data_IF_311524229482
#
_entry.id   IF_311524229482
#
_cell.length_a   1.000
_cell.length_b   1.000
_cell.length_c   1.000
_cell.angle_alpha   90.00
_cell.angle_beta   90.00
_cell.angle_gamma   90.00
#
_symmetry.space_group_name_H-M   'P 1'
#
loop_
_entity.id
_entity.type
_entity.pdbx_description
1 polymer ?
#
# COMPACT_ATOMS: atom_id res chain seq x y z
N UNK A 1 -2.40 13.45 2.00
CA UNK A 1 -3.75 14.50 1.39
C UNK A 1 -4.59 14.02 2.90
N UNK A 2 -5.23 13.02 3.25
CA UNK A 2 -6.06 13.07 4.90
C UNK A 2 -5.11 13.60 5.61
N UNK A 3 -3.73 13.12 6.29
CA UNK A 3 -3.08 13.92 7.34
C UNK A 3 -2.97 15.23 7.42
N UNK A 4 -2.91 15.30 5.71
CA UNK A 4 -1.89 17.10 5.78
C UNK A 4 -3.10 18.34 5.60
N UNK A 5 -4.23 17.73 5.49
CA UNK A 5 -5.50 18.77 5.49
C UNK A 5 -6.25 18.71 6.55
N UNK A 6 -6.15 19.62 7.53
CA UNK A 6 -7.04 19.57 8.79
C UNK A 6 -8.32 19.47 8.73
N UNK A 7 -9.15 20.20 7.62
CA UNK A 7 -10.48 20.54 7.16
C UNK A 7 -11.02 18.99 6.81
N UNK A 8 -10.42 18.04 6.18
CA UNK A 8 -10.41 16.75 6.31
C UNK A 8 -11.09 15.69 7.32
N UNK A 9 -9.98 16.08 8.27
CA UNK A 9 -9.72 15.31 9.58
C UNK A 9 -11.01 15.74 10.39
N UNK A 10 -11.55 16.92 10.41
CA UNK A 10 -12.71 17.81 11.07
C UNK A 10 -14.02 16.97 10.56
N UNK A 11 -14.04 16.72 9.18
CA UNK A 11 -14.94 16.53 8.44
C UNK A 11 -15.39 14.80 8.68
N UNK A 12 -13.88 14.20 8.87
CA UNK A 12 -14.11 12.57 8.90
C UNK A 12 -14.13 12.14 10.28
N UNK A 13 -14.20 13.05 10.91
CA UNK A 13 -14.34 12.54 12.46
C UNK A 13 -15.55 11.52 13.21
N UNK A 14 -15.16 10.07 13.41
CA UNK A 14 -16.17 9.18 13.41
C UNK A 14 -17.00 9.76 14.64
N UNK A 15 -16.71 10.71 15.16
CA UNK A 15 -17.91 11.31 16.33
C UNK A 15 -18.70 12.21 16.13
N UNK A 16 -17.95 13.33 14.86
CA UNK A 16 -18.57 14.42 14.40
C UNK A 16 -20.06 13.93 13.78
N UNK A 17 -21.40 14.66 14.13
CA UNK A 17 -22.44 14.35 13.21
C UNK A 17 -22.31 15.50 12.95
N UNK A 18 -23.02 14.89 11.25
CA UNK A 18 -23.06 15.74 10.16
C UNK A 18 -24.11 17.38 10.27
N UNK A 19 -24.70 17.35 11.19
CA UNK A 19 -26.19 17.80 11.58
C UNK A 19 -27.64 17.51 11.23
N UNK A 20 -28.67 18.33 11.11
CA UNK A 20 -29.57 18.07 11.08
C UNK A 20 -30.52 17.77 9.66
N UNK A 21 -29.69 18.40 8.71
CA UNK A 21 -29.64 17.97 7.10
C UNK A 21 -29.12 16.34 7.07
N UNK A 22 -28.52 15.86 7.30
CA UNK A 22 -27.76 14.81 7.41
C UNK A 22 -28.74 13.53 8.31
N UNK A 23 -29.56 13.93 9.05
CA UNK A 23 -30.51 13.32 10.28
C UNK A 23 -29.18 13.26 10.93
N UNK A 24 -28.27 13.63 11.63
CA UNK A 24 -27.33 13.87 12.61
C UNK A 24 -26.28 12.18 12.37
N UNK A 25 -26.68 11.64 11.08
CA UNK A 25 -25.09 10.70 10.71
C UNK A 25 -23.93 11.18 11.28
N UNK A 26 -23.57 10.14 11.47
CA UNK A 26 -21.95 10.52 11.82
C UNK A 26 -21.10 9.46 10.14
N UNK A 27 -19.85 10.16 9.53
CA UNK A 27 -19.52 9.53 9.00
C UNK A 27 -19.41 7.74 9.13
N UNK A 28 -19.41 7.42 10.70
CA UNK A 28 -19.07 5.86 10.60
C UNK A 28 -20.48 5.40 10.44
N UNK A 29 -22.05 6.07 10.50
CA UNK A 29 -23.01 5.79 10.06
C UNK A 29 -22.77 5.14 8.42
N UNK A 30 -22.45 6.35 7.53
CA UNK A 30 -22.14 6.40 6.38
C UNK A 30 -21.52 4.85 5.95
N UNK A 31 -20.15 4.79 6.47
CA UNK A 31 -19.75 3.90 6.19
C UNK A 31 -19.98 2.19 6.40
N UNK A 32 -20.86 2.25 7.68
CA UNK A 32 -21.78 0.95 7.80
C UNK A 32 -22.77 1.00 6.79
N UNK A 33 -23.94 1.90 6.73
CA UNK A 33 -24.90 1.51 5.83
C UNK A 33 -24.45 1.37 4.27
N UNK A 34 -23.22 1.37 4.01
CA UNK A 34 -22.95 1.19 2.53
C UNK A 34 -21.82 -0.28 2.45
N UNK A 35 -21.40 -0.86 3.53
CA UNK A 35 -20.55 -1.64 3.93
C UNK A 35 -19.35 -1.84 4.03
N UNK A 36 -18.75 -0.33 4.13
CA UNK A 36 -17.75 -0.16 3.71
C UNK A 36 -16.36 -0.40 4.43
N UNK A 37 -15.96 -1.54 4.62
CA UNK A 37 -14.84 -2.11 5.71
C UNK A 37 -14.03 -1.67 5.77
N UNK A 38 -13.25 -1.40 4.86
CA UNK A 38 -11.74 -0.44 5.01
C UNK A 38 -11.96 1.29 5.95
N UNK A 39 -13.05 1.86 5.84
CA UNK A 39 -13.17 2.76 6.16
C UNK A 39 -13.86 2.91 7.43
N UNK A 40 -14.40 1.43 8.13
CA UNK A 40 -15.11 1.17 8.85
C UNK A 40 -13.82 0.58 10.17
N UNK A 41 -12.96 -0.08 9.66
CA UNK A 41 -11.48 -0.46 9.96
C UNK A 41 -10.79 0.97 10.57
N UNK A 42 -10.71 1.66 9.62
CA UNK A 42 -9.78 3.21 10.05
C UNK A 42 -10.55 4.05 10.80
N UNK A 43 -12.15 3.89 11.40
CA UNK A 43 -12.66 4.68 12.27
C UNK A 43 -12.48 3.94 13.19
N UNK A 44 -13.05 2.75 13.50
CA UNK A 44 -12.70 1.53 14.82
C UNK A 44 -11.41 1.60 15.32
N UNK A 45 -10.76 2.07 14.65
CA UNK A 45 -9.24 1.44 14.93
C UNK A 45 -8.11 2.56 15.40
N UNK A 46 -8.24 3.21 14.16
CA UNK A 46 -6.88 4.67 14.15
C UNK A 46 -7.64 5.83 14.69
N UNK A 47 -9.31 6.23 14.40
CA UNK A 47 -9.91 7.08 14.46
C UNK A 47 -11.13 7.37 15.92
N UNK A 48 -10.95 5.93 16.56
CA UNK A 48 -11.63 5.69 17.77
C UNK A 48 -13.22 6.43 17.78
N UNK A 49 -13.67 6.17 17.06
CA UNK A 49 -14.83 5.74 16.50
C UNK A 49 -15.82 5.10 17.73
N UNK A 50 -17.19 5.96 17.95
CA UNK A 50 -18.26 5.30 18.73
C UNK A 50 -19.14 4.30 17.55
N UNK A 51 -19.28 3.22 17.71
CA UNK A 51 -20.24 2.62 17.49
C UNK A 51 -21.61 2.53 17.69
N UNK A 52 -21.39 2.93 19.06
CA UNK A 52 -22.67 2.79 19.88
C UNK A 52 -23.61 4.54 19.87
N UNK A 53 -22.73 5.25 19.27
CA UNK A 53 -23.33 6.42 18.59
C UNK A 53 -24.71 6.58 17.91
N UNK A 54 -25.79 7.31 18.72
CA UNK A 54 -26.81 6.96 17.81
C UNK A 54 -27.47 8.37 16.93
N UNK A 55 -27.94 7.99 15.65
CA UNK A 55 -28.18 9.29 14.63
C UNK A 55 -29.34 9.91 15.53
N UNK A 56 -29.97 10.54 14.47
CA UNK A 56 -31.38 11.32 14.89
C UNK A 56 -32.49 10.49 15.02
N UNK A 57 -32.39 9.20 14.47
CA UNK A 57 -33.16 8.37 14.45
C UNK A 57 -32.83 7.01 15.67
N UNK A 58 -32.41 7.46 16.28
CA UNK A 58 -31.92 6.37 17.46
C UNK A 58 -30.93 5.33 17.03
N UNK A 59 -30.87 5.01 15.98
CA UNK A 59 -29.70 4.12 14.92
C UNK A 59 -28.50 4.39 15.68
N UNK A 60 -27.71 2.84 15.77
CA UNK A 60 -26.69 3.13 16.12
C UNK A 60 -25.87 2.56 14.91
N UNK A 61 -24.45 2.60 14.61
CA UNK A 61 -23.76 2.29 13.39
C UNK A 61 -24.29 0.55 13.08
N UNK A 62 -24.45 -0.17 14.04
CA UNK A 62 -24.74 -1.76 13.33
C UNK A 62 -26.51 -1.76 13.25
N UNK A 63 -27.04 -0.71 13.06
CA UNK A 63 -28.43 -1.29 12.68
C UNK A 63 -28.07 -0.46 11.18
N UNK A 64 -27.17 0.45 10.74
CA UNK A 64 -26.94 0.92 9.44
C UNK A 64 -26.37 -0.40 8.56
N UNK A 65 -25.48 -1.16 9.24
CA UNK A 65 -24.76 -2.42 8.38
C UNK A 65 -25.65 -3.20 7.71
N UNK A 66 -27.03 -3.45 8.87
CA UNK A 66 -28.32 -4.31 8.53
C UNK A 66 -29.30 -3.84 7.52
N UNK A 67 -28.53 -2.31 7.13
CA UNK A 67 -29.82 -1.67 6.18
C UNK A 67 -29.74 -1.95 5.34
N UNK A 68 -30.74 -2.63 4.17
CA UNK A 68 -30.39 -2.70 2.67
C UNK A 68 -30.94 -2.36 1.86
N UNK A 69 -31.12 -1.95 0.98
CA UNK A 69 -31.79 -1.80 -0.14
C UNK A 69 -31.81 -2.65 -1.18
N UNK A 70 -33.26 -2.86 -1.86
CA UNK A 70 -33.12 -4.12 -2.65
C UNK A 70 -32.16 -4.98 -3.50
N UNK A 71 -30.74 -4.31 -3.37
CA UNK A 71 -29.31 -4.75 -4.71
C UNK A 71 -29.30 -6.44 -3.34
N UNK A 72 -29.73 -7.28 -3.83
CA UNK A 72 -29.08 -8.78 -3.14
C UNK A 72 -27.83 -8.98 -3.81
N UNK A 73 -26.91 -8.67 -3.60
CA UNK A 73 -25.41 -9.32 -4.48
C UNK A 73 -24.91 -9.92 -3.25
N UNK A 74 -24.73 -11.53 -3.19
CA UNK A 74 -23.78 -11.84 -2.30
C UNK A 74 -22.61 -11.59 -1.88
N UNK A 75 -21.92 -10.71 -2.70
CA UNK A 75 -20.79 -9.71 -2.17
C UNK A 75 -21.12 -8.85 -1.49
N UNK A 76 -21.95 -8.65 -1.31
CA UNK A 76 -22.71 -7.04 -0.41
C UNK A 76 -23.13 -7.43 0.87
N UNK A 77 -23.56 -9.09 1.23
CA UNK A 77 -23.78 -9.86 2.13
C UNK A 77 -22.77 -9.89 3.20
N UNK A 78 -21.78 -10.59 2.46
CA UNK A 78 -20.25 -10.92 3.12
C UNK A 78 -19.90 -9.62 3.65
N UNK A 79 -19.46 -8.40 2.91
CA UNK A 79 -19.11 -7.56 3.24
C UNK A 79 -19.94 -6.74 4.14
N UNK A 80 -20.75 -6.78 5.26
CA UNK A 80 -22.07 -6.41 5.95
C UNK A 80 -21.86 -7.53 6.97
N UNK A 81 -21.52 -9.04 6.62
CA UNK A 81 -20.74 -9.51 7.71
C UNK A 81 -19.70 -9.46 8.87
N UNK A 82 -18.47 -8.86 7.85
CA UNK A 82 -17.41 -8.52 7.85
C UNK A 82 -17.54 -7.04 8.93
N UNK A 83 -18.31 -5.88 8.10
CA UNK A 83 -18.58 -4.91 8.93
C UNK A 83 -19.16 -5.14 10.64
N UNK A 84 -19.91 -6.26 10.45
CA UNK A 84 -20.21 -5.94 11.83
C UNK A 84 -19.34 -7.07 12.65
N UNK A 85 -18.74 -8.09 12.34
CA UNK A 85 -17.87 -8.63 13.49
C UNK A 85 -17.07 -7.27 13.94
N UNK A 86 -16.41 -6.96 12.95
CA UNK A 86 -15.57 -5.34 13.39
C UNK A 86 -16.09 -4.56 14.50
N UNK A 87 -17.62 -3.94 14.13
CA UNK A 87 -18.10 -3.89 15.38
C UNK A 87 -18.78 -4.14 16.32
N UNK A 88 -18.77 -5.69 16.13
CA UNK A 88 -18.46 -6.27 18.01
C UNK A 88 -17.18 -6.43 18.43
N UNK A 89 -16.56 -6.61 17.78
CA UNK A 89 -14.82 -7.07 18.07
C UNK A 89 -14.56 -5.67 18.54
N UNK A 90 -15.42 -4.37 18.63
CA UNK A 90 -14.77 -2.98 19.13
C UNK A 90 -14.84 -2.92 20.79
N UNK A 91 -13.67 -2.57 21.36
CA UNK A 91 -13.73 -1.86 22.60
C UNK A 91 -13.10 -0.78 22.58
N UNK A 92 -13.97 0.13 23.25
CA UNK A 92 -14.13 1.84 24.06
C UNK A 92 -13.32 1.70 25.23
N UNK A 93 -13.33 2.81 25.75
CA UNK A 93 -12.86 3.52 26.69
C UNK A 93 -13.00 2.24 27.82
N UNK A 94 -12.01 2.39 29.12
CA UNK A 94 -12.10 1.28 30.23
C UNK A 94 -13.03 2.26 31.33
N UNK A 95 -14.12 1.42 31.59
CA UNK A 95 -15.70 1.89 32.28
C UNK A 95 -15.18 2.21 34.23
N UNK A 96 -15.74 2.35 34.75
CA UNK A 96 -15.75 2.39 36.24
C UNK A 96 -15.18 1.11 37.06
N UNK A 97 -15.99 0.14 36.27
CA UNK A 97 -15.77 -1.09 36.73
C UNK A 97 -14.73 -2.02 36.17
N UNK A 98 -13.61 -1.40 35.22
CA UNK A 98 -12.40 -1.95 34.71
C UNK A 98 -12.98 -2.56 33.49
N UNK A 99 -14.18 -2.64 32.92
CA UNK A 99 -14.72 -3.12 31.89
C UNK A 99 -14.29 -2.02 30.61
N UNK A 100 -13.73 -2.98 29.37
CA UNK A 100 -13.80 -1.76 27.86
C UNK A 100 -15.62 -1.69 27.63
N UNK A 101 -16.04 -0.83 27.32
CA UNK A 101 -17.28 -0.09 26.64
C UNK A 101 -17.79 -1.59 25.29
N UNK A 102 -18.59 -1.55 24.88
CA UNK A 102 -18.84 -2.99 24.06
C UNK A 102 -19.72 -2.44 23.38
N UNK A 103 -19.68 -2.73 21.63
CA UNK A 103 -20.80 -2.74 20.81
C UNK A 103 -22.20 -2.83 21.50
N UNK A 104 -23.42 -2.22 21.69
CA UNK A 104 -24.42 -2.49 21.89
C UNK A 104 -25.69 -2.90 20.81
N UNK A 105 -25.97 -4.33 21.36
CA UNK A 105 -26.24 -5.18 20.34
C UNK A 105 -28.13 -5.14 20.37
N UNK A 106 -28.50 -4.67 21.64
CA UNK A 106 -29.92 -4.61 21.96
C UNK A 106 -30.46 -3.19 21.42
N UNK A 107 -29.74 -2.10 21.27
CA UNK A 107 -29.88 -1.30 20.97
C UNK A 107 -31.71 -0.93 20.50
N UNK A 108 -32.23 -0.25 20.71
CA UNK A 108 -33.29 -0.04 19.94
C UNK A 108 -33.18 1.09 18.98
N UNK A 109 -34.00 1.64 18.13
CA UNK A 109 -34.15 2.83 17.44
C UNK A 109 -35.63 3.60 17.77
N UNK A 110 -35.66 4.43 16.87
CA UNK A 110 -37.11 5.39 17.37
C UNK A 110 -38.26 4.61 17.33
N UNK A 111 -38.21 3.79 16.24
CA UNK A 111 -38.94 2.05 16.10
C UNK A 111 -39.28 1.33 17.39
N UNK A 112 -38.21 1.33 17.70
CA UNK A 112 -38.21 -0.39 18.64
C UNK A 112 -37.71 -1.07 18.17
N UNK A 113 -37.05 -1.02 16.89
CA UNK A 113 -36.17 -2.06 16.17
C UNK A 113 -34.90 -1.73 16.47
N UNK A 114 -34.70 -3.55 16.94
CA UNK A 114 -33.09 -3.52 17.04
C UNK A 114 -31.87 -3.89 15.76
N UNK A 115 -31.06 -4.25 15.84
CA UNK A 115 -29.44 -4.56 14.34
C UNK A 115 -30.62 -5.42 13.71
N UNK A 116 -30.74 -6.47 14.69
CA UNK A 116 -31.83 -8.08 14.03
C UNK A 116 -32.87 -7.39 14.05
N UNK A 117 -34.01 -7.21 13.69
CA UNK A 117 -34.64 -6.71 13.70
C UNK A 117 -34.97 -6.36 11.81
N UNK A 118 -33.57 -5.18 11.43
CA UNK A 118 -32.86 -4.80 10.33
C UNK A 118 -32.32 -6.00 9.72
N UNK A 119 -31.41 -6.80 10.44
CA UNK A 119 -31.42 -8.08 9.50
C UNK A 119 -31.96 -8.99 8.79
N UNK A 120 -33.09 -9.41 9.64
CA UNK A 120 -34.04 -10.31 9.32
C UNK A 120 -34.92 -9.39 8.60
N UNK A 121 -35.80 -8.31 8.04
CA UNK A 121 -36.10 -7.85 7.69
C UNK A 121 -35.68 -7.85 6.15
N UNK A 122 -34.32 -7.37 5.86
CA UNK A 122 -33.54 -7.47 4.83
C UNK A 122 -32.95 -8.66 4.09
N UNK A 123 -32.89 -10.32 5.14
CA UNK A 123 -32.92 -11.46 4.76
C UNK A 123 -31.63 -11.56 5.09
N UNK A 124 -30.82 -11.00 5.67
CA UNK A 124 -29.57 -11.08 5.72
C UNK A 124 -28.86 -12.58 6.79
N UNK A 125 -29.25 -12.99 6.40
CA UNK A 125 -28.60 -14.92 6.91
C UNK A 125 -27.69 -14.60 7.99
N UNK A 126 -26.82 -14.32 7.18
CA UNK A 126 -25.19 -14.85 7.86
C UNK A 126 -24.84 -13.50 8.78
N UNK A 127 -25.35 -12.31 8.17
CA UNK A 127 -25.48 -11.46 9.72
C UNK A 127 -26.24 -11.54 10.96
N UNK A 128 -27.50 -12.42 10.00
CA UNK A 128 -28.53 -13.18 11.97
C UNK A 128 -27.85 -13.96 12.35
N UNK A 129 -27.28 -14.52 11.98
CA UNK A 129 -26.32 -15.61 11.96
C UNK A 129 -25.38 -15.39 13.57
N UNK A 130 -24.49 -14.40 13.00
CA UNK A 130 -23.22 -13.71 13.85
C UNK A 130 -24.59 -12.75 14.81
N UNK A 131 -25.11 -11.91 14.74
CA UNK A 131 -25.30 -12.00 16.26
C UNK A 131 -26.41 -12.54 17.01
N UNK A 132 -27.18 -13.81 16.49
CA UNK A 132 -27.47 -14.67 17.14
C UNK A 132 -26.50 -15.26 18.26
N UNK A 133 -25.67 -15.81 17.12
CA UNK A 133 -24.59 -15.93 18.48
C UNK A 133 -23.67 -15.61 19.30
N UNK A 134 -23.74 -13.86 19.08
CA UNK A 134 -23.07 -13.02 20.03
C UNK A 134 -24.30 -12.51 21.22
N UNK A 135 -25.02 -13.32 21.38
CA UNK A 135 -26.10 -12.84 22.09
C UNK A 135 -27.44 -11.72 21.99
N UNK A 136 -27.15 -11.80 20.83
CA UNK A 136 -28.85 -10.66 20.01
C UNK A 136 -29.74 -11.22 20.74
N UNK A 137 -30.61 -10.16 21.67
CA UNK A 137 -32.16 -10.53 22.09
C UNK A 137 -33.36 -10.75 21.02
N UNK A 138 -33.68 -12.56 21.01
CA UNK A 138 -34.28 -12.63 20.02
C UNK A 138 -35.93 -12.13 20.53
N UNK A 139 -36.11 -12.19 21.62
CA UNK A 139 -38.01 -11.90 22.25
C UNK A 139 -38.06 -9.83 22.10
N UNK A 140 -37.19 -9.72 21.41
CA UNK A 140 -37.49 -7.66 22.11
C UNK A 140 -38.36 -7.42 20.63
N UNK A 141 -39.25 -7.17 21.20
CA UNK A 141 -40.59 -6.35 20.25
C UNK A 141 -40.44 -4.97 19.85
N UNK A 142 -40.82 -4.96 18.75
CA UNK A 142 -40.87 -3.43 18.49
C UNK A 142 -42.12 -2.87 18.62
N UNK A 143 -42.26 -1.25 17.94
CA UNK A 143 -43.69 -0.39 18.34
C UNK A 143 -44.42 -1.20 17.86
N UNK A 144 -44.69 -1.99 17.48
CA UNK A 144 -45.66 -2.78 16.06
C UNK A 144 -45.95 -4.07 16.95
N UNK A 145 -45.21 -4.66 18.37
CA UNK A 145 -45.08 -5.82 18.37
C UNK A 145 -44.94 -6.79 17.68
N UNK A 146 -44.07 -6.69 17.07
CA UNK A 146 -43.13 -7.77 16.09
C UNK A 146 -42.14 -7.97 16.70
N UNK A 147 -41.57 -8.87 16.39
CA UNK A 147 -39.90 -9.83 16.94
C UNK A 147 -39.42 -9.26 15.53
N UNK A 148 -38.35 -10.25 15.75
CA UNK A 148 -37.47 -10.10 14.62
C UNK A 148 -37.53 -10.87 13.58
N UNK A 149 -38.01 -12.08 14.34
CA UNK A 149 -38.99 -13.13 13.29
C UNK A 149 -39.93 -12.96 12.45
N UNK A 150 -40.88 -12.26 13.30
CA UNK A 150 -42.19 -11.59 12.65
C UNK A 150 -42.25 -10.83 11.28
N UNK A 151 -40.87 -10.36 11.42
CA UNK A 151 -40.41 -8.94 10.55
C UNK A 151 -40.13 -9.93 9.41
N UNK A 152 -39.67 -11.47 9.58
CA UNK A 152 -38.60 -11.97 8.63
C UNK A 152 -39.86 -12.41 7.91
N UNK A 153 -40.94 -13.08 8.36
CA UNK A 153 -42.10 -13.58 7.62
C UNK A 153 -42.67 -12.75 7.07
N UNK A 154 -42.63 -11.55 7.44
CA UNK A 154 -43.64 -10.52 6.93
C UNK A 154 -42.78 -10.23 5.31
N UNK A 155 -41.14 -10.03 5.34
CA UNK A 155 -40.68 -9.97 4.23
C UNK A 155 -40.01 -11.00 3.34
N UNK A 156 -40.99 -12.00 3.60
CA UNK A 156 -41.07 -13.08 3.27
C UNK A 156 -39.82 -13.85 2.74
N UNK A 157 -38.58 -13.85 3.91
CA UNK A 157 -37.37 -14.42 3.89
C UNK A 157 -37.70 -15.46 4.98
N UNK A 158 -38.58 -16.91 4.29
CA UNK A 158 -38.54 -17.64 4.91
C UNK A 158 -37.65 -18.58 5.91
N UNK A 159 -36.02 -18.48 4.89
CA UNK A 159 -34.84 -19.23 5.34
C UNK A 159 -34.19 -18.44 6.51
N UNK A 160 -34.41 -17.46 6.77
CA UNK A 160 -33.73 -16.81 8.08
C UNK A 160 -35.21 -16.72 9.15
N UNK A 161 -36.61 -16.93 8.93
CA UNK A 161 -37.28 -17.23 9.43
C UNK A 161 -37.30 -18.55 10.71
N UNK A 162 -37.06 -19.70 9.41
CA UNK A 162 -37.31 -20.90 10.15
C UNK A 162 -35.51 -21.01 10.80
N UNK A 163 -34.78 -20.32 10.61
CA UNK A 163 -33.38 -20.04 11.75
C UNK A 163 -33.94 -19.92 12.70
N UNK A 164 -34.45 -18.07 12.96
CA UNK A 164 -34.89 -17.62 14.01
C UNK A 164 -35.91 -18.47 15.15
N UNK A 165 -37.11 -18.79 14.33
CA UNK A 165 -38.15 -19.82 14.75
C UNK A 165 -37.34 -21.07 15.48
N UNK A 166 -36.10 -21.76 15.22
CA UNK A 166 -35.44 -22.80 15.70
C UNK A 166 -34.91 -22.31 17.09
N UNK A 167 -33.87 -21.17 16.60
CA UNK A 167 -33.42 -20.02 18.15
C UNK A 167 -34.43 -20.17 18.87
N UNK A 168 -35.05 -19.84 18.85
CA UNK A 168 -36.44 -19.70 19.70
C UNK A 168 -37.14 -20.64 20.56
N UNK A 169 -37.23 -21.55 20.05
CA UNK A 169 -37.56 -22.90 20.09
C UNK A 169 -36.70 -23.52 21.35
N UNK A 170 -35.23 -23.09 21.55
CA UNK A 170 -34.42 -24.03 21.73
C UNK A 170 -33.72 -22.58 22.72
N UNK A 171 -34.15 -21.09 22.90
CA UNK A 171 -34.10 -20.40 23.59
C UNK A 171 -34.67 -20.69 24.87
N UNK A 172 -34.70 -21.56 25.80
CA UNK A 172 -35.43 -21.56 26.95
C UNK A 172 -35.45 -20.67 28.12
N UNK A 173 -36.77 -20.27 28.12
CA UNK A 173 -37.37 -18.24 28.67
C UNK A 173 -36.31 -18.21 29.88
N UNK A 174 -35.24 -19.36 30.91
CA UNK A 174 -35.18 -18.65 32.00
C UNK A 174 -33.55 -18.28 32.03
N UNK A 175 -32.30 -18.47 31.18
CA UNK A 175 -31.19 -17.84 31.52
C UNK A 175 -31.08 -16.38 31.23
N UNK A 176 -31.85 -16.19 32.53
CA UNK A 176 -31.34 -14.30 32.94
C UNK A 176 -29.54 -14.33 33.24
N UNK A 177 -29.09 -13.99 32.02
CA UNK A 177 -27.83 -12.87 32.34
C UNK A 177 -26.40 -14.13 32.95
N UNK A 178 -26.21 -14.73 31.46
CA UNK A 178 -24.77 -15.20 31.90
C UNK A 178 -24.17 -14.21 30.91
N UNK A 179 -23.47 -12.78 31.97
CA UNK A 179 -22.21 -11.79 31.22
C UNK A 179 -20.97 -12.24 31.27
N UNK A 180 -20.65 -13.69 32.08
CA UNK A 180 -19.61 -14.11 32.24
C UNK A 180 -19.25 -15.13 32.07
N UNK A 181 -19.80 -15.97 30.76
CA UNK A 181 -19.41 -17.28 29.86
C UNK A 181 -19.34 -17.30 28.44
N UNK A 182 -18.80 -16.20 27.77
CA UNK A 182 -18.19 -16.32 26.57
C UNK A 182 -17.59 -17.67 26.61
N UNK A 183 -17.75 -18.59 25.95
CA UNK A 183 -17.41 -19.41 25.62
C UNK A 183 -16.75 -18.89 24.16
N UNK A 184 -14.98 -18.40 24.91
CA UNK A 184 -14.28 -18.82 23.66
C UNK A 184 -14.53 -19.64 21.95
N UNK A 185 -15.40 -19.69 21.65
CA UNK A 185 -15.61 -19.77 20.15
C UNK A 185 -15.03 -18.51 19.69
N UNK A 186 -13.13 -19.05 19.57
CA UNK A 186 -12.81 -19.10 18.74
C UNK A 186 -13.65 -19.48 17.10
N UNK A 187 -14.21 -18.97 17.24
CA UNK A 187 -14.71 -19.21 15.50
C UNK A 187 -13.02 -18.49 14.94
N UNK A 188 -12.60 -19.55 15.00
CA UNK A 188 -11.38 -19.74 13.80
C UNK A 188 -12.14 -19.08 13.11
N UNK A 189 -12.71 -17.85 12.58
CA UNK A 189 -12.88 -17.36 11.33
C UNK A 189 -11.06 -16.92 11.53
N UNK A 190 -10.21 -17.49 10.81
CA UNK A 190 -9.50 -16.83 9.42
C UNK A 190 -9.62 -15.25 9.51
N UNK A 191 -8.79 -14.58 10.65
CA UNK A 191 -8.40 -13.45 10.53
C UNK A 191 -7.31 -13.46 9.37
N UNK A 192 -7.08 -14.26 8.81
CA UNK A 192 -6.17 -14.66 7.40
C UNK A 192 -7.10 -13.68 6.41
N UNK A 193 -8.32 -13.68 6.69
CA UNK A 193 -8.84 -12.12 5.28
C UNK A 193 -8.27 -11.35 5.68
N UNK A 194 -7.96 -10.68 6.71
CA UNK A 194 -7.17 -9.52 6.37
C UNK A 194 -5.54 -9.20 6.06
N UNK A 195 -5.19 -10.51 5.59
CA UNK A 195 -3.79 -10.79 5.23
C UNK A 195 -3.53 -10.19 3.93
N UNK A 196 -4.56 -10.45 2.85
CA UNK A 196 -4.27 -9.81 1.69
C UNK A 196 -5.21 -9.32 0.87
N UNK A 197 -4.60 -8.11 1.39
CA UNK A 197 -4.76 -6.49 0.83
C UNK A 197 -4.29 -6.56 0.05
N UNK A 198 -4.99 -6.10 -1.38
CA UNK A 198 -4.95 -5.78 -2.74
C UNK A 198 -3.81 -4.36 -2.49
N UNK A 199 -2.74 -4.22 -3.39
CA UNK A 199 -1.60 -3.13 -3.05
C UNK A 199 -2.10 -2.15 -4.66
N UNK A 200 -2.33 -1.15 -3.82
CA UNK A 200 -2.66 -0.43 -5.78
C UNK A 200 -1.09 0.19 -6.43
N UNK A 201 -0.56 0.22 -7.35
CA UNK A 201 0.34 1.19 -8.03
C UNK A 201 1.12 1.81 -6.91
N UNK A 202 0.62 2.82 -6.42
CA UNK A 202 1.30 3.69 -5.44
C UNK A 202 1.89 2.72 -4.07
N UNK A 203 0.85 2.17 -3.63
CA UNK A 203 1.16 1.00 -2.51
C UNK A 203 2.34 0.26 -2.30
N UNK A 204 2.82 -0.32 -3.94
CA UNK A 204 3.68 -0.88 -4.89
C UNK A 204 5.06 -0.01 -4.79
N UNK A 205 5.00 1.15 -4.90
CA UNK A 205 6.02 1.92 -5.27
C UNK A 205 6.35 2.46 -3.60
N UNK A 206 5.62 2.36 -2.87
CA UNK A 206 5.87 2.82 -1.62
C UNK A 206 6.87 1.31 -1.01
N UNK A 207 6.66 0.54 -1.66
CA UNK A 207 7.19 -0.74 -1.13
C UNK A 207 8.09 -1.06 -1.48
N UNK A 208 8.61 -0.47 -2.93
CA UNK A 208 10.33 -0.20 -3.69
C UNK A 208 10.64 0.77 -3.08
N UNK A 209 10.40 2.16 -2.96
CA UNK A 209 11.01 3.17 -1.91
C UNK A 209 11.69 2.67 -0.54
N UNK A 210 10.81 1.98 -0.03
CA UNK A 210 11.03 1.39 1.30
C UNK A 210 12.62 0.48 1.68
N UNK A 211 12.03 -0.39 -0.07
CA UNK A 211 13.31 -1.42 0.04
C UNK A 211 14.41 -0.70 -0.47
N UNK A 212 14.52 0.14 -1.14
CA UNK A 212 15.48 0.94 -1.84
C UNK A 212 16.09 1.77 -0.33
N UNK A 213 15.19 2.75 -0.06
CA UNK A 213 15.95 3.50 1.24
C UNK A 213 16.79 2.31 2.39
N UNK A 214 15.97 1.25 2.76
CA UNK A 214 16.54 0.34 3.58
C UNK A 214 18.26 0.01 2.86
N UNK A 215 18.11 -0.79 1.66
CA UNK A 215 19.26 -1.00 0.98
C UNK A 215 20.09 -0.15 0.89
N UNK A 216 19.88 1.01 0.86
CA UNK A 216 20.86 2.74 0.88
C UNK A 216 21.61 2.31 2.18
N UNK A 217 20.87 2.31 3.66
CA UNK A 217 21.02 2.51 4.44
C UNK A 217 22.00 1.36 5.18
N UNK A 218 21.69 0.21 4.71
CA UNK A 218 22.38 -0.81 4.62
C UNK A 218 23.65 -0.57 4.34
N UNK A 219 23.81 -0.62 3.37
CA UNK A 219 25.37 -0.61 2.27
C UNK A 219 25.93 0.89 2.56
N UNK A 220 24.81 1.83 3.43
CA UNK A 220 26.00 3.11 3.57
C UNK A 220 26.44 3.80 1.90
N UNK A 221 25.19 3.61 0.80
CA UNK A 221 25.58 4.10 -0.54
C UNK A 221 24.47 5.59 -0.78
N UNK A 222 24.47 6.22 -1.66
CA UNK A 222 23.92 6.97 -2.29
C UNK A 222 22.42 6.47 -2.75
N UNK A 223 20.91 6.40 -2.87
CA UNK A 223 19.72 6.14 -3.24
C UNK A 223 19.88 6.09 -4.54
N UNK A 224 20.39 6.78 -5.68
CA UNK A 224 20.81 6.09 -6.90
C UNK A 224 21.21 5.05 -7.14
N UNK A 225 22.66 5.37 -6.35
CA UNK A 225 23.72 3.75 -6.84
C UNK A 225 23.03 2.47 -5.84
N UNK A 226 22.14 2.53 -4.79
CA UNK A 226 21.37 1.38 -4.28
C UNK A 226 20.04 1.29 -5.65
N UNK A 227 19.44 1.71 -6.01
CA UNK A 227 18.42 1.34 -7.18
C UNK A 227 19.07 0.50 -8.18
N UNK A 228 20.61 1.33 -8.98
CA UNK A 228 21.38 0.46 -9.88
C UNK A 228 21.68 -0.42 -9.67
N UNK A 229 21.86 -1.28 -8.31
CA UNK A 229 22.31 -1.81 -7.99
C UNK A 229 21.51 -3.12 -8.01
N UNK A 230 19.74 -2.64 -6.76
CA UNK A 230 18.61 -3.40 -6.73
C UNK A 230 17.87 -3.51 -8.25
N UNK A 231 18.33 -2.79 -9.28
CA UNK A 231 17.70 -3.49 -10.51
C UNK A 231 18.93 -4.06 -11.12
N UNK A 232 20.23 -4.36 -11.18
CA UNK A 232 21.12 -5.24 -11.39
C UNK A 232 20.72 -6.60 -11.29
N UNK A 233 20.28 -6.74 -9.95
CA UNK A 233 19.75 -7.78 -9.00
C UNK A 233 18.97 -8.24 -8.83
N UNK A 234 17.51 -7.72 -9.97
CA UNK A 234 15.98 -7.97 -9.96
C UNK A 234 15.36 -7.77 -9.12
N UNK A 235 15.90 -7.06 -8.03
CA UNK A 235 15.29 -6.43 -6.81
C UNK A 235 15.15 -7.41 -5.61
N UNK A 236 16.14 -8.47 -5.73
CA UNK A 236 16.71 -8.91 -4.44
C UNK A 236 17.70 -8.73 -3.95
N UNK A 237 17.20 -8.23 -2.59
CA UNK A 237 18.44 -7.78 -1.48
C UNK A 237 19.01 -8.78 -0.88
N UNK A 238 18.82 -10.59 -1.17
CA UNK A 238 19.59 -11.13 -0.40
C UNK A 238 20.58 -11.35 -1.81
N UNK A 239 20.66 -11.40 -3.10
CA UNK A 239 21.75 -11.55 -4.38
C UNK A 239 22.29 -10.44 -4.04
N UNK A 240 21.98 -8.94 -3.80
CA UNK A 240 22.77 -8.05 -3.91
C UNK A 240 23.52 -8.01 -2.60
N UNK A 241 23.32 -8.51 -1.64
CA UNK A 241 24.04 -8.57 -0.32
C UNK A 241 25.22 -9.72 -0.37
N UNK A 242 24.77 -10.90 -1.16
CA UNK A 242 25.62 -12.05 -1.23
C UNK A 242 27.32 -11.77 -2.53
N UNK A 243 26.51 -10.95 -3.02
CA UNK A 243 27.81 -10.32 -4.69
C UNK A 243 28.10 -9.46 -3.84
N UNK A 244 27.88 -8.26 -3.37
CA UNK A 244 28.06 -7.15 -2.51
C UNK A 244 29.32 -7.70 -1.35
N UNK A 245 29.03 -8.96 -0.81
CA UNK A 245 29.79 -8.99 0.46
C UNK A 245 31.39 -10.00 -0.36
N UNK A 246 31.25 -10.56 -1.78
CA UNK A 246 32.24 -11.32 -2.33
C UNK A 246 33.12 -10.07 -2.67
N UNK A 247 32.68 -9.36 -3.60
CA UNK A 247 33.35 -8.12 -4.18
C UNK A 247 32.50 -6.81 -4.48
N UNK A 248 32.38 -6.01 -3.77
CA UNK A 248 31.71 -4.73 -3.55
C UNK A 248 32.01 -4.08 -5.21
N UNK A 249 33.48 -3.47 -5.59
CA UNK A 249 33.59 -2.86 -6.23
C UNK A 249 33.35 -3.44 -7.99
N UNK A 250 33.61 -4.92 -8.14
CA UNK A 250 32.81 -5.50 -9.06
C UNK A 250 31.32 -5.57 -9.34
N UNK A 251 30.54 -5.54 -8.23
CA UNK A 251 29.28 -5.06 -8.22
C UNK A 251 28.66 -3.76 -8.59
N UNK A 252 29.99 -2.86 -8.52
CA UNK A 252 29.24 -1.74 -8.92
C UNK A 252 29.22 -1.77 -10.29
N UNK A 253 30.74 -2.11 -10.83
CA UNK A 253 31.28 -1.97 -12.27
C UNK A 253 30.10 -2.34 -12.92
N UNK A 254 29.87 -3.83 -12.63
CA UNK A 254 29.15 -4.70 -13.49
C UNK A 254 27.69 -4.15 -13.71
N UNK A 255 27.18 -3.18 -12.46
CA UNK A 255 25.86 -2.60 -12.75
C UNK A 255 25.99 -1.06 -13.37
N UNK A 256 27.12 -0.47 -13.98
CA UNK A 256 27.74 0.60 -14.70
C UNK A 256 27.61 2.00 -13.72
N UNK A 257 27.98 1.67 -12.38
CA UNK A 257 28.12 2.23 -11.40
C UNK A 257 29.49 3.21 -10.94
N UNK A 258 29.99 4.60 -10.63
CA UNK A 258 30.87 4.72 -10.09
C UNK A 258 31.06 4.32 -8.49
N UNK A 259 32.38 2.96 -7.71
CA UNK A 259 32.22 2.50 -7.04
C UNK A 259 32.19 4.13 -6.35
N UNK A 260 31.45 3.49 -4.50
CA UNK A 260 30.88 4.72 -3.22
C UNK A 260 32.33 4.45 -2.84
N UNK A 261 32.48 5.20 -2.02
CA UNK A 261 33.49 5.43 -1.12
C UNK A 261 33.25 3.75 -0.39
N UNK A 262 31.89 4.15 0.19
CA UNK A 262 32.31 2.73 1.11
C UNK A 262 32.15 0.93 0.71
N UNK A 263 32.47 0.94 -1.08
CA UNK A 263 32.84 -0.22 -1.18
C UNK A 263 34.00 0.05 -1.85
N UNK A 264 34.98 0.90 -1.47
CA UNK A 264 36.54 1.37 -1.51
C UNK A 264 37.08 1.18 -0.22
N UNK A 265 36.39 1.12 1.09
CA UNK A 265 36.98 0.88 2.48
C UNK A 265 36.73 -0.84 2.11
N UNK A 266 35.48 -1.66 1.88
CA UNK A 266 35.78 -3.10 1.89
C UNK A 266 37.44 -3.78 0.74
N UNK A 267 37.94 -3.26 0.57
CA UNK A 267 39.09 -3.63 -0.44
C UNK A 267 40.32 -3.39 0.19
N UNK A 268 40.51 -2.63 1.54
CA UNK A 268 41.36 -2.43 2.35
C UNK A 268 41.90 -3.50 3.16
N UNK A 269 43.08 -4.62 2.81
CA UNK A 269 44.10 -5.04 3.65
C UNK A 269 44.64 -3.97 4.47
N UNK A 270 45.38 -4.14 5.32
CA UNK A 270 46.35 -3.64 6.81
C UNK A 270 47.23 -2.88 5.93
N UNK A 271 47.13 -1.76 6.36
CA UNK A 271 48.11 -0.69 6.27
C UNK A 271 49.92 -0.98 6.72
N UNK A 272 50.98 -1.06 6.04
CA UNK A 272 51.77 -1.70 6.52
C UNK A 272 52.33 -0.02 7.12
N UNK A 273 53.41 -0.77 8.14
CA UNK A 273 53.71 0.36 8.92
C UNK A 273 55.19 1.13 8.32
N UNK A 274 55.87 2.50 8.85
CA UNK A 274 57.28 2.85 8.44
C UNK A 274 57.24 4.08 7.00
N UNK A 275 57.56 4.92 7.62
CA UNK A 275 58.24 5.72 8.38
C UNK A 275 57.97 7.32 8.11
N UNK A 276 58.41 8.46 9.07
CA UNK A 276 58.22 10.11 8.62
C UNK A 276 59.02 10.86 8.13
N UNK A 277 58.88 11.76 7.32
CA UNK A 277 59.80 13.09 7.28
C UNK A 277 59.71 13.63 5.49
N UNK A 278 60.64 14.76 5.62
CA UNK A 278 59.96 15.81 6.11
C UNK A 278 59.10 17.00 5.06
N UNK A 279 59.00 18.70 5.57
CA UNK A 279 58.05 18.95 4.76
C UNK A 279 58.99 20.03 4.26
N UNK A 280 58.15 20.40 2.72
CA UNK A 280 58.76 22.23 2.32
C UNK A 280 57.95 22.35 1.73
N UNK A 281 57.30 23.97 2.69
CA UNK A 281 56.50 24.96 2.37
C UNK A 281 57.13 25.73 0.99
N UNK A 282 55.87 26.27 0.45
CA UNK A 282 56.25 27.46 -0.33
C UNK A 282 54.39 27.86 -0.70
N UNK A 283 54.88 29.11 0.56
CA UNK A 283 53.97 30.46 0.51
C UNK A 283 54.09 31.49 -0.80
N UNK A 284 53.21 31.51 -1.19
CA UNK A 284 53.13 32.65 -2.56
C UNK A 284 52.20 33.63 -2.33
N UNK A 285 51.80 35.29 -2.14
CA UNK A 285 51.30 36.50 -1.92
C UNK A 285 50.04 36.64 -2.41
N UNK A 286 49.49 38.07 -1.96
CA UNK A 286 48.65 38.29 -2.44
C UNK A 286 48.45 39.29 -3.19
N UNK A 287 47.52 39.70 -4.21
CA UNK A 287 47.83 40.62 -5.20
C UNK A 287 47.14 42.36 -4.28
N UNK A 288 47.32 43.30 -4.78
CA UNK A 288 46.89 44.81 -4.95
C UNK A 288 46.51 45.77 -6.04
N UNK A 289 45.38 46.56 -5.53
CA UNK A 289 44.31 46.60 -6.29
C UNK A 289 44.02 48.21 -7.08
N UNK A 290 43.00 48.41 -7.74
CA UNK A 290 41.92 49.70 -8.43
C UNK A 290 42.56 50.53 -8.96
N UNK A 291 42.02 50.61 -10.45
CA UNK A 291 40.48 51.55 -10.97
C UNK A 291 40.90 52.53 -11.42
N UNK A 292 40.00 53.65 -12.49
CA UNK A 292 39.33 53.31 -13.87
C UNK A 292 39.97 53.92 -15.12
N UNK A 293 39.35 53.78 -16.25
CA UNK A 293 39.29 54.68 -16.93
C UNK A 293 39.52 54.58 -18.58
N UNK A 294 37.99 54.30 -19.63
CA UNK A 294 37.84 55.18 -20.95
C UNK A 294 38.85 54.55 -21.82
N UNK A 295 37.70 53.96 -23.20
CA UNK A 295 37.12 54.07 -23.37
C UNK A 295 36.92 53.17 -25.05
N UNK A 296 35.27 53.18 -25.21
CA UNK A 296 34.90 52.62 -26.39
C UNK A 296 35.96 52.40 -28.10
N UNK A 297 36.35 51.44 -28.24
CA UNK A 297 36.00 50.73 -29.92
C UNK A 297 36.28 49.55 -30.39
N UNK A 298 34.59 49.55 -30.85
CA UNK A 298 34.51 48.03 -31.59
C UNK A 298 35.67 47.58 -32.57
N UNK A 299 36.02 46.14 -32.18
CA UNK A 299 36.56 45.32 -33.45
C UNK A 299 35.60 43.82 -33.16
N UNK A 300 34.96 43.60 -34.31
CA UNK A 300 34.37 42.44 -34.99
C UNK A 300 35.37 41.21 -34.85
N UNK A 301 35.84 40.48 -34.11
CA UNK A 301 36.56 39.21 -34.37
C UNK A 301 35.70 38.07 -33.62
N UNK A 302 35.23 37.16 -34.40
CA UNK A 302 34.77 35.84 -34.18
C UNK A 302 35.51 34.96 -33.15
N UNK A 303 35.58 34.63 -32.21
CA UNK A 303 36.03 33.51 -31.86
C UNK A 303 35.15 32.03 -31.00
N UNK A 304 34.71 31.24 -31.74
CA UNK A 304 34.38 29.98 -31.27
C UNK A 304 32.61 29.84 -30.24
N UNK A 305 31.66 29.73 -31.33
CA UNK A 305 30.93 29.01 -31.16
C UNK A 305 31.13 27.48 -31.42
N UNK A 306 31.31 26.84 -30.21
CA UNK A 306 31.43 25.24 -30.41
C UNK A 306 29.89 24.71 -31.30
N UNK A 307 30.60 24.06 -32.42
CA UNK A 307 29.63 23.87 -32.91
C UNK A 307 29.18 22.53 -32.78
N UNK A 308 28.46 22.26 -31.47
CA UNK A 308 28.15 20.75 -30.76
C UNK A 308 27.23 20.07 -31.59
N UNK A 309 27.97 19.18 -32.57
CA UNK A 309 27.46 18.15 -33.55
C UNK A 309 27.39 16.60 -32.43
N UNK A 310 25.68 16.46 -32.80
CA UNK A 310 25.59 15.12 -31.97
C UNK A 310 26.22 13.89 -32.82
N UNK A 311 27.21 12.99 -31.75
CA UNK A 311 27.70 11.70 -32.25
C UNK A 311 26.86 10.48 -33.12
N UNK A 312 25.45 10.35 -32.74
CA UNK A 312 24.32 9.55 -33.39
C UNK A 312 24.09 10.21 -34.72
N UNK A 313 23.11 11.41 -34.70
CA UNK A 313 22.80 11.60 -35.96
C UNK A 313 23.58 12.93 -36.98
N UNK A 314 24.47 13.35 -36.51
CA UNK A 314 25.61 14.18 -37.09
C UNK A 314 24.45 15.48 -37.22
N UNK A 315 23.75 15.71 -36.48
CA UNK A 315 23.00 17.12 -36.05
C UNK A 315 23.61 18.06 -35.81
N UNK A 316 23.28 19.29 -35.46
CA UNK A 316 23.88 20.57 -34.85
C UNK A 316 22.89 20.44 -33.80
N UNK A 317 23.96 21.03 -32.31
CA UNK A 317 23.30 20.65 -31.23
C UNK A 317 22.68 22.22 -30.57
N UNK A 318 21.86 22.94 -30.10
CA UNK A 318 21.96 24.23 -29.60
C UNK A 318 22.03 24.27 -28.22
N UNK A 319 23.47 25.38 -27.83
CA UNK A 319 23.70 25.34 -26.53
C UNK A 319 22.99 25.13 -25.58
N UNK A 320 21.68 25.64 -25.66
CA UNK A 320 20.68 26.03 -24.69
C UNK A 320 20.04 24.25 -24.55
N UNK A 321 20.16 23.44 -25.18
CA UNK A 321 20.06 21.60 -24.91
C UNK A 321 20.58 21.40 -23.89
N UNK A 322 22.01 21.76 -24.34
CA UNK A 322 23.42 21.24 -23.10
C UNK A 322 22.68 21.03 -21.44
N UNK A 323 22.48 22.63 -20.72
CA UNK A 323 22.54 22.81 -19.84
C UNK A 323 21.04 21.68 -19.38
N UNK A 324 20.27 21.28 -19.69
CA UNK A 324 19.70 20.41 -19.12
C UNK A 324 19.56 19.13 -19.67
N UNK A 325 20.31 18.63 -20.12
CA UNK A 325 21.32 17.03 -20.26
C UNK A 325 21.84 16.67 -19.48
N UNK A 326 22.05 17.22 -18.40
CA UNK A 326 23.20 16.88 -17.22
C UNK A 326 22.59 15.69 -16.59
N UNK A 327 21.48 15.18 -16.78
CA UNK A 327 20.76 13.60 -16.12
C UNK A 327 21.79 12.54 -16.38
N UNK A 328 22.96 12.07 -16.87
CA UNK A 328 23.91 10.96 -16.80
C UNK A 328 25.34 11.36 -16.37
N UNK A 329 25.31 10.53 -15.25
CA UNK A 329 26.95 10.41 -14.92
C UNK A 329 28.07 10.29 -15.59
N UNK A 330 27.80 10.58 -17.03
CA UNK A 330 28.71 10.37 -18.29
C UNK A 330 29.05 11.62 -19.36
N UNK A 331 30.60 11.80 -19.90
CA UNK A 331 30.60 12.89 -20.41
C UNK A 331 30.31 12.72 -21.68
N UNK A 332 28.76 11.89 -22.33
CA UNK A 332 28.86 11.33 -23.42
C UNK A 332 27.85 12.42 -23.84
N UNK A 333 27.56 13.26 -24.73
CA UNK A 333 26.18 14.21 -25.32
C UNK A 333 25.38 13.73 -26.56
N UNK A 334 24.14 13.76 -26.22
CA UNK A 334 23.64 13.20 -27.50
C UNK A 334 22.38 14.06 -27.84
N UNK A 335 21.99 14.32 -29.14
CA UNK A 335 20.54 15.12 -29.34
C UNK A 335 19.37 14.63 -28.82
N UNK A 336 18.06 15.41 -28.63
CA UNK A 336 17.06 15.46 -27.94
C UNK A 336 16.36 13.86 -28.35
N UNK A 337 16.33 14.26 -29.99
CA UNK A 337 15.36 13.09 -30.66
C UNK A 337 16.21 11.62 -31.06
N UNK A 338 17.40 11.53 -30.71
CA UNK A 338 18.40 10.70 -30.73
C UNK A 338 18.24 9.54 -29.05
N UNK A 339 18.05 10.89 -28.69
CA UNK A 339 17.96 10.09 -27.05
C UNK A 339 16.70 9.62 -27.01
N UNK A 340 15.53 9.94 -27.07
CA UNK A 340 13.72 9.87 -27.55
C UNK A 340 13.64 8.54 -28.06
N UNK A 341 14.37 8.57 -29.30
CA UNK A 341 14.21 7.12 -30.32
C UNK A 341 14.96 5.99 -29.56
N UNK A 342 15.91 6.35 -29.33
CA UNK A 342 17.14 5.07 -28.58
C UNK A 342 16.23 4.65 -27.31
N UNK A 343 15.80 5.57 -26.24
CA UNK A 343 14.91 4.76 -25.11
C UNK A 343 13.84 4.29 -25.66
N UNK A 344 12.88 4.93 -26.21
CA UNK A 344 11.76 4.31 -27.12
C UNK A 344 11.94 2.86 -27.28
N UNK A 345 12.96 2.74 -28.54
CA UNK A 345 13.22 1.33 -28.90
C UNK A 345 13.94 0.76 -27.55
N UNK A 346 14.73 0.52 -26.25
CA UNK A 346 14.76 -0.01 -25.90
C UNK A 346 13.72 -0.70 -24.80
N UNK A 347 12.76 0.16 -24.29
CA UNK A 347 11.53 0.10 -23.76
C UNK A 347 10.97 -0.68 -24.41
N UNK A 348 10.25 -0.36 -25.74
CA UNK A 348 9.94 -2.07 -26.43
C UNK A 348 10.09 -3.07 -27.10
N UNK A 349 11.62 -2.54 -26.81
CA UNK A 349 11.97 -4.29 -26.42
C UNK A 349 12.15 -5.55 -25.31
N UNK A 350 11.77 -4.52 -24.51
CA UNK A 350 11.11 -4.84 -22.93
C UNK A 350 12.65 -4.97 -21.87
N UNK A 351 13.46 -4.32 -22.56
CA UNK A 351 14.55 -4.11 -21.45
C UNK A 351 14.79 -3.43 -20.64
N UNK A 352 13.68 -3.12 -19.81
CA UNK A 352 13.71 -1.32 -18.82
C UNK A 352 14.56 -1.73 -18.09
N UNK A 353 14.94 -2.60 -17.26
CA UNK A 353 15.88 -2.70 -16.37
C UNK A 353 17.18 -2.42 -16.38
N UNK A 354 17.92 -2.03 -17.45
CA UNK A 354 19.33 -2.07 -17.73
C UNK A 354 19.35 -1.20 -18.93
N UNK A 355 19.09 0.06 -18.80
CA UNK A 355 19.27 0.62 -20.10
C UNK A 355 20.63 1.91 -19.58
N UNK A 356 21.19 0.99 -20.77
CA UNK A 356 23.03 2.13 -20.70
C UNK A 356 23.24 3.12 -21.50
N UNK A 357 24.17 4.03 -21.34
CA UNK A 357 24.14 5.16 -22.46
C UNK A 357 24.73 4.53 -23.73
N UNK A 358 24.06 5.56 -25.08
CA UNK A 358 24.70 4.76 -26.25
C UNK A 358 25.83 4.96 -26.89
N UNK A 359 26.88 5.55 -25.89
CA UNK A 359 27.89 5.67 -26.27
C UNK A 359 28.98 4.41 -26.50
N UNK A 360 29.17 3.87 -27.26
CA UNK A 360 30.29 3.19 -27.29
C UNK A 360 31.30 2.70 -26.38
N UNK A 361 31.57 1.77 -25.69
CA UNK A 361 32.06 1.21 -24.31
C UNK A 361 31.67 2.71 -23.07
N UNK A 362 31.04 2.85 -22.86
CA UNK A 362 30.30 3.34 -21.95
C UNK A 362 28.88 2.74 -21.29
N UNK A 363 29.47 2.20 -20.00
CA UNK A 363 28.27 1.26 -19.24
C UNK A 363 27.45 1.60 -18.29
N UNK A 364 27.78 3.50 -18.68
CA UNK A 364 27.10 3.79 -17.48
C UNK A 364 25.39 3.52 -17.56
N UNK A 365 24.80 3.47 -16.28
CA UNK A 365 23.47 3.35 -16.04
C UNK A 365 22.82 5.14 -16.80
N UNK A 366 21.49 4.88 -17.23
CA UNK A 366 20.95 5.85 -17.53
C UNK A 366 19.47 6.46 -16.04
N UNK A 367 19.82 7.73 -15.68
CA UNK A 367 19.26 7.72 -14.17
C UNK A 367 17.38 7.66 -15.14
N UNK A 368 17.15 7.60 -13.73
CA UNK A 368 15.31 7.43 -13.87
C UNK A 368 14.58 8.33 -14.27
N UNK A 369 14.96 9.45 -13.86
CA UNK A 369 14.53 11.12 -13.87
C UNK A 369 14.65 11.85 -15.19
N UNK A 370 15.68 11.30 -15.79
CA UNK A 370 16.20 11.68 -17.38
C UNK A 370 15.40 10.96 -18.02
N UNK A 371 15.13 9.72 -18.02
CA UNK A 371 14.21 8.80 -19.01
C UNK A 371 13.16 9.25 -18.87
N UNK A 372 12.06 9.99 -17.48
CA UNK A 372 11.20 10.55 -17.92
C UNK A 372 10.62 11.75 -18.62
N UNK A 373 11.57 12.29 -18.44
CA UNK A 373 12.06 13.90 -19.09
C UNK A 373 12.27 13.88 -20.67
N UNK A 374 13.14 12.76 -21.09
CA UNK A 374 13.17 12.44 -22.67
C UNK A 374 12.44 11.49 -23.64
N UNK A 375 11.39 10.76 -22.95
CA UNK A 375 10.30 10.26 -23.93
C UNK A 375 8.74 10.69 -23.53
N UNK A 376 7.96 10.16 -24.42
CA UNK A 376 6.86 10.72 -24.37
C UNK A 376 6.30 9.92 -22.95
N UNK A 377 4.92 10.38 -22.64
CA UNK A 377 4.36 10.13 -21.18
C UNK A 377 3.82 8.56 -20.96
N UNK A 378 3.64 8.18 -22.68
CA UNK A 378 2.95 6.91 -22.37
C UNK A 378 4.39 5.94 -22.39
N UNK A 379 5.48 6.02 -23.04
CA UNK A 379 6.29 5.17 -23.04
C UNK A 379 6.73 5.45 -21.52
N UNK A 380 6.95 6.50 -20.82
CA UNK A 380 7.57 6.50 -19.33
C UNK A 380 6.63 5.86 -18.02
N UNK A 381 5.09 5.70 -18.89
CA UNK A 381 4.23 5.05 -17.92
C UNK A 381 4.52 3.53 -18.20
N UNK A 382 4.88 2.71 -19.20
CA UNK A 382 5.03 1.61 -19.86
C UNK A 382 6.66 1.06 -19.27
N UNK A 383 7.51 2.27 -18.93
CA UNK A 383 8.69 2.09 -18.34
C UNK A 383 8.37 1.52 -16.82
N UNK A 384 8.09 2.66 -16.05
CA UNK A 384 7.44 2.69 -14.24
C UNK A 384 6.51 1.26 -14.32
N UNK A 385 5.71 0.81 -15.52
CA UNK A 385 5.13 -0.58 -15.39
C UNK A 385 5.92 -1.33 -15.11
N UNK A 386 6.85 -1.70 -15.98
CA UNK A 386 8.28 -2.39 -16.10
C UNK A 386 9.00 -2.66 -14.85
N UNK A 387 9.40 -1.55 -14.40
CA UNK A 387 10.20 -1.45 -13.34
C UNK A 387 9.32 -1.94 -11.85
N UNK A 388 8.13 -1.81 -12.02
CA UNK A 388 7.26 -2.18 -10.73
C UNK A 388 6.84 -3.48 -10.81
N UNK A 389 6.89 -4.60 -11.97
CA UNK A 389 6.81 -5.37 -12.39
C UNK A 389 7.60 -6.44 -12.53
N UNK A 390 8.98 -6.62 -12.38
CA UNK A 390 10.23 -6.70 -12.36
C UNK A 390 10.45 -6.86 -10.53
N UNK A 391 10.15 -5.87 -9.41
CA UNK A 391 9.86 -5.72 -8.48
C UNK A 391 8.95 -6.68 -7.73
N UNK A 392 7.64 -7.09 -8.45
CA UNK A 392 7.11 -8.03 -7.90
C UNK A 392 7.49 -8.93 -8.19
N UNK A 393 7.58 -9.90 -9.61
CA UNK A 393 7.58 -11.21 -10.24
C UNK A 393 9.04 -11.72 -9.23
N UNK A 394 10.12 -10.66 -9.10
CA UNK A 394 10.87 -11.24 -7.96
C UNK A 394 11.15 -11.34 -6.54
N UNK A 395 9.60 -10.90 -5.92
CA UNK A 395 9.43 -10.62 -4.65
C UNK A 395 7.95 -11.86 -4.55
N UNK A 396 8.78 -12.99 -3.72
CA UNK A 396 8.25 -14.61 -3.08
C UNK A 396 6.75 -14.05 -2.39
N UNK A 397 6.36 -12.69 -2.06
CA UNK A 397 5.35 -12.49 -1.23
C UNK A 397 4.48 -11.66 -2.30
N UNK A 398 4.68 -11.14 -3.59
CA UNK A 398 3.47 -10.09 -4.35
C UNK A 398 3.63 -11.40 -5.57
N UNK A 399 2.23 -10.81 -5.86
CA UNK A 399 2.04 -11.31 -7.01
C UNK A 399 0.78 -10.52 -8.08
N UNK A 400 0.86 -10.01 -9.44
CA UNK A 400 -0.15 -9.50 -9.92
C UNK A 400 -1.54 -10.26 -9.48
N UNK A 401 -2.48 -9.47 -9.93
CA UNK A 401 -4.19 -9.92 -10.36
C UNK A 401 -3.49 -10.37 -11.49
N UNK A 402 -4.19 -11.45 -11.82
CA UNK A 402 -3.86 -12.13 -13.50
C UNK A 402 -5.28 -11.31 -14.01
N UNK A 403 -5.88 -10.42 -14.03
CA UNK A 403 -7.12 -10.06 -14.99
C UNK A 403 -6.11 -8.56 -15.41
N UNK A 404 -6.25 -8.88 -16.62
CA UNK A 404 -5.58 -7.63 -17.74
C UNK A 404 -6.54 -6.88 -17.48
N UNK A 405 -5.50 -5.49 -17.16
CA UNK A 405 -6.11 -4.31 -16.97
C UNK A 405 -6.63 -4.00 -15.16
N UNK A 406 -6.09 -4.57 -14.52
CA UNK A 406 -6.14 -4.51 -13.35
C UNK A 406 -5.39 -3.68 -12.66
N UNK A 407 -4.18 -4.19 -13.24
CA UNK A 407 -2.98 -3.25 -12.45
C UNK A 407 -2.63 -3.31 -11.07
N UNK A 408 -3.12 -4.24 -10.47
CA UNK A 408 -3.00 -4.29 -8.77
C UNK A 408 -2.72 -5.87 -8.36
N UNK A 409 -1.73 -6.02 -7.46
CA UNK A 409 -0.86 -7.28 -7.06
C UNK A 409 -1.35 -7.32 -5.55
N UNK A 410 -1.32 -8.02 -4.54
CA UNK A 410 -1.50 -9.05 -3.09
C UNK A 410 -0.66 -9.58 -2.86
N UNK A 411 -0.04 -9.04 -1.73
CA UNK A 411 1.19 -9.32 -0.61
C UNK A 411 0.35 -10.27 0.13
N UNK A 412 1.36 -11.32 0.64
CA UNK A 412 1.11 -12.55 1.28
C UNK A 412 2.46 -12.54 2.32
N UNK A 413 2.16 -12.63 3.86
CA UNK A 413 2.86 -12.69 4.93
C UNK A 413 4.24 -13.80 4.52
N UNK A 414 5.31 -13.47 5.01
CA UNK A 414 6.31 -14.11 5.05
C UNK A 414 6.41 -15.50 6.07
N UNK A 415 5.83 -15.26 6.95
CA UNK A 415 5.55 -16.49 8.05
C UNK A 415 4.64 -17.55 7.76
N UNK A 416 4.04 -17.75 6.36
CA UNK A 416 3.09 -18.65 5.63
C UNK A 416 4.22 -19.30 4.58
N UNK A 417 4.93 -18.64 4.29
CA UNK A 417 5.77 -19.24 3.13
C UNK A 417 7.02 -19.98 3.97
N UNK A 418 7.28 -19.52 5.02
CA UNK A 418 8.01 -20.53 5.71
C UNK A 418 7.80 -21.58 6.75
N UNK A 419 6.50 -21.60 6.42
CA UNK A 419 6.11 -22.84 7.49
C UNK A 419 6.51 -24.21 7.05
N UNK A 420 7.94 -24.40 7.28
CA UNK A 420 8.37 -25.89 7.26
C UNK A 420 7.62 -26.51 8.85
N UNK A 421 6.53 -27.33 8.25
CA UNK A 421 6.17 -27.90 9.87
C UNK A 421 6.99 -29.24 10.39
N UNK A 422 6.88 -28.77 11.72
CA UNK A 422 7.78 -29.48 12.42
C UNK A 422 7.61 -31.04 11.87
N UNK A 423 8.64 -31.84 11.90
CA UNK A 423 8.81 -32.85 11.16
C UNK A 423 8.07 -33.87 12.29
N UNK A 424 6.89 -34.20 12.37
CA UNK A 424 6.90 -35.65 13.36
C UNK A 424 7.26 -36.75 12.06
N UNK A 425 8.05 -37.88 12.49
CA UNK A 425 8.92 -38.88 11.20
C UNK A 425 7.43 -39.52 10.52
N UNK A 426 6.34 -39.35 11.15
CA UNK A 426 5.50 -40.75 10.42
C UNK A 426 4.31 -40.08 9.77
N UNK A 427 3.96 -39.23 9.36
CA UNK A 427 2.67 -38.40 9.04
C UNK A 427 3.01 -37.98 7.66
N UNK A 428 2.20 -37.63 6.72
CA UNK A 428 2.25 -37.33 5.34
C UNK A 428 2.20 -35.96 4.75
N UNK A 429 2.77 -34.94 4.81
CA UNK A 429 2.47 -33.37 4.66
C UNK A 429 1.32 -33.82 4.47
N UNK A 430 0.30 -32.64 5.03
CA UNK A 430 -0.75 -32.42 4.17
C UNK A 430 -0.60 -31.46 2.69
N UNK A 431 -1.48 -31.70 1.77
CA UNK A 431 -1.09 -31.18 0.53
C UNK A 431 -1.43 -29.53 0.71
N UNK A 432 -0.36 -28.84 -0.05
CA UNK A 432 -0.39 -27.50 -0.33
C UNK A 432 -1.88 -27.12 -0.72
N UNK A 433 -2.91 -26.89 -0.26
CA UNK A 433 -3.99 -26.37 -0.51
C UNK A 433 -3.84 -25.02 -1.13
N UNK A 434 -4.42 -24.88 -2.31
CA UNK A 434 -4.43 -23.15 -2.97
C UNK A 434 -5.31 -22.46 -2.51
N UNK A 435 -4.68 -21.07 -2.09
CA UNK A 435 -5.83 -20.24 -1.43
C UNK A 435 -6.29 -19.23 -2.01
N UNK A 436 -7.51 -18.60 -2.15
CA UNK A 436 -8.49 -17.91 -3.07
C UNK A 436 -8.20 -16.55 -2.61
N UNK A 437 -7.34 -15.29 -2.97
CA UNK A 437 -7.06 -13.93 -3.12
C UNK A 437 -7.72 -13.25 -3.60
N UNK A 438 -8.61 -12.23 -2.85
CA UNK A 438 -9.05 -10.85 -3.68
C UNK A 438 -8.04 -9.69 -3.59
N UNK A 439 -7.63 -9.04 -5.13
CA UNK A 439 -6.88 -8.02 -5.59
C UNK A 439 -7.42 -6.90 -4.83
N UNK A 440 -8.85 -6.56 -3.84
CA UNK A 440 -9.58 -6.20 -3.66
C UNK A 440 -10.20 -4.61 -4.68
N UNK A 441 -9.87 -5.21 -6.32
CA UNK A 441 -11.20 -5.09 -6.49
C UNK A 441 -12.06 -6.34 -7.34
N UNK A 442 -12.45 -6.65 -6.61
CA UNK A 442 -13.55 -7.98 -6.35
C UNK A 442 -13.11 -9.12 -7.34
N UNK A 443 -12.04 -9.12 -7.43
CA UNK A 443 -11.07 -9.95 -8.20
C UNK A 443 -10.67 -11.12 -7.59
N UNK A 444 -11.12 -12.48 -7.35
CA UNK A 444 -10.81 -13.12 -6.86
C UNK A 444 -9.83 -14.60 -7.89
N UNK A 445 -8.72 -14.74 -7.44
CA UNK A 445 -7.36 -15.66 -7.99
C UNK A 445 -7.18 -16.44 -7.12
N UNK A 446 -6.75 -18.09 -7.59
CA UNK A 446 -5.99 -19.17 -6.63
C UNK A 446 -4.44 -18.05 -7.01
N UNK A 447 -3.44 -18.92 -5.68
CA UNK A 447 -2.53 -18.15 -5.34
C UNK A 447 -1.64 -19.86 -5.68
#
# INVERSE_FOLDING_TARGET
VFQSSPELRANLDPSASYGESHGHNTPLHYAAKHGMKHLLRTFLCDLGGNPNKKNAEDESSIHCVCQVGQAKSPSAEERRATCIIMILQWRGPVMQDGEKERAQLNAQDKKGNTALHYASASGLRKCVELLVAQGAGLFIENKDRLTSCDLAVRSTHHDVATYLESCMVFADSSDGINEGELVGTEVETDCDSEVYSGLRAQDLQEAKDQLLVETADMLHIPLFTAEALLRDNEWSKALLLEKWMTNAVHCCEVAGIAPPASALHLVAPTPPMVTPSPPNSVITPPPPPHIPGESMEQDDLARDGENLQCKICYGEMRSWELGEQTGTSCEHQFCATCWESYLTLKIQEGGAHHILCPAVGCNILVDVDFIEKMVSPEMARKYLQFDIQAFVERNKTIKWCPLPGCGRAVKFPEAELETQPFYFPNTKPPPKTSHAVDCGNGHFFCW
#
